data_IF_059020833544
#
_entry.id   IF_059020833544
#
_cell.length_a   1.000
_cell.length_b   1.000
_cell.length_c   1.000
_cell.angle_alpha   90.00
_cell.angle_beta   90.00
_cell.angle_gamma   90.00
#
_symmetry.space_group_name_H-M   'P 1'
#
loop_
_entity.id
_entity.type
_entity.pdbx_description
1 polymer ?
#
# COMPACT_ATOMS: atom_id res chain seq x y z
N UNK A 1 37.67 -28.41 -8.89
CA UNK A 1 36.93 -27.87 -7.82
C UNK A 1 36.74 -26.71 -7.81
N UNK A 2 36.01 -25.78 -8.07
CA UNK A 2 36.18 -24.47 -8.01
C UNK A 2 34.15 -23.91 -7.48
N UNK A 3 34.29 -22.86 -6.55
CA UNK A 3 33.20 -22.25 -6.45
C UNK A 3 31.85 -23.11 -5.87
N UNK A 4 31.71 -22.96 -4.66
CA UNK A 4 30.21 -22.30 -4.12
C UNK A 4 30.62 -21.57 -2.80
N UNK A 5 30.41 -20.09 -2.88
CA UNK A 5 30.70 -19.41 -1.97
C UNK A 5 30.10 -17.83 -2.73
N UNK A 6 29.19 -17.88 -2.74
CA UNK A 6 28.24 -16.18 -2.97
C UNK A 6 27.30 -15.83 -2.69
N UNK A 7 26.85 -17.09 -2.05
CA UNK A 7 24.95 -17.11 -1.57
C UNK A 7 24.62 -15.98 -0.15
N UNK A 8 25.59 -16.45 0.51
CA UNK A 8 25.17 -15.94 1.75
C UNK A 8 25.19 -14.62 2.31
N UNK A 9 26.32 -14.29 1.44
CA UNK A 9 26.46 -12.43 1.56
C UNK A 9 25.34 -11.80 1.40
N UNK A 10 24.37 -11.65 0.28
CA UNK A 10 23.41 -11.19 -0.54
C UNK A 10 22.62 -10.80 0.76
N UNK A 11 22.09 -12.02 0.90
CA UNK A 11 20.74 -12.06 1.74
C UNK A 11 20.93 -11.75 3.04
N UNK A 12 22.15 -11.56 3.60
CA UNK A 12 22.16 -10.81 5.06
C UNK A 12 22.06 -9.41 4.96
N UNK A 13 22.47 -8.73 3.45
CA UNK A 13 22.28 -7.41 3.69
C UNK A 13 21.17 -7.04 3.11
N UNK A 14 20.28 -7.75 2.60
CA UNK A 14 18.78 -7.70 2.16
C UNK A 14 17.98 -7.30 3.42
N UNK A 15 18.08 -8.79 4.24
CA UNK A 15 17.42 -8.38 5.49
C UNK A 15 17.53 -7.51 6.58
N UNK A 16 18.66 -6.41 6.48
CA UNK A 16 18.90 -5.62 6.81
C UNK A 16 18.35 -3.92 6.44
N UNK A 17 18.45 -4.35 5.14
CA UNK A 17 18.05 -2.67 4.64
C UNK A 17 16.35 -3.28 4.75
N UNK A 18 15.72 -4.59 4.74
CA UNK A 18 14.72 -4.46 4.88
C UNK A 18 13.65 -3.83 5.96
N UNK A 19 14.58 -4.37 7.07
CA UNK A 19 14.72 -4.12 8.73
C UNK A 19 14.57 -2.75 9.17
N UNK A 20 15.54 -1.96 7.86
CA UNK A 20 15.62 -0.43 8.14
C UNK A 20 14.31 0.50 7.87
N UNK A 21 13.96 -0.18 6.86
CA UNK A 21 12.85 0.72 6.05
C UNK A 21 11.23 0.39 6.73
N UNK A 22 11.28 -0.98 7.32
CA UNK A 22 10.37 -1.30 8.91
C UNK A 22 10.20 -0.35 9.77
N UNK A 23 11.63 -0.41 10.28
CA UNK A 23 11.73 0.39 11.51
C UNK A 23 11.17 1.99 11.43
N UNK A 24 11.93 2.42 10.31
CA UNK A 24 11.56 4.34 10.00
C UNK A 24 9.55 4.05 10.11
N UNK A 25 9.08 3.14 9.41
CA UNK A 25 7.86 3.27 8.96
C UNK A 25 7.21 3.47 10.07
N UNK A 26 7.53 2.19 10.94
CA UNK A 26 7.51 2.08 12.21
C UNK A 26 7.66 3.42 13.52
N UNK A 27 8.37 4.19 13.13
CA UNK A 27 8.79 5.27 14.36
C UNK A 27 7.67 6.17 13.64
N UNK A 28 7.04 6.09 12.52
CA UNK A 28 5.70 7.23 12.30
C UNK A 28 4.89 6.30 12.91
N UNK A 29 4.13 5.39 12.91
CA UNK A 29 3.82 4.32 13.01
C UNK A 29 3.79 3.43 14.09
N UNK A 30 3.67 4.00 15.48
CA UNK A 30 4.45 3.39 16.43
C UNK A 30 3.29 2.45 17.03
N UNK A 31 1.92 2.34 16.39
CA UNK A 31 1.07 1.14 17.44
C UNK A 31 0.33 0.82 15.86
N UNK A 32 0.29 -0.85 15.87
CA UNK A 32 -1.06 -1.41 14.96
C UNK A 32 -2.56 -0.86 15.63
N UNK A 33 -3.33 -0.52 14.50
CA UNK A 33 -4.59 0.28 14.71
C UNK A 33 -5.78 -1.43 15.28
N UNK A 34 -5.45 -2.15 14.64
CA UNK A 34 -5.84 -3.38 15.15
C UNK A 34 -4.84 -4.93 15.02
N UNK A 35 -5.19 -6.07 15.64
CA UNK A 35 -4.89 -6.71 15.51
C UNK A 35 -3.93 -7.35 14.33
N UNK A 36 -5.03 -7.40 13.53
CA UNK A 36 -4.44 -7.97 11.89
C UNK A 36 -3.83 -6.72 11.23
N UNK A 37 -3.71 -5.81 11.74
CA UNK A 37 -2.97 -4.58 11.12
C UNK A 37 -1.48 -5.43 10.58
N UNK A 38 -1.37 -5.27 9.31
CA UNK A 38 -0.47 -5.25 8.61
C UNK A 38 0.68 -4.62 7.29
N UNK A 39 -0.60 -3.21 7.33
CA UNK A 39 0.27 -2.22 6.82
C UNK A 39 1.63 -1.84 6.65
N UNK A 40 1.92 -1.71 7.44
CA UNK A 40 3.52 -1.25 7.80
C UNK A 40 4.56 -2.32 7.17
N UNK A 41 3.93 -3.97 7.56
CA UNK A 41 4.82 -5.15 7.21
C UNK A 41 4.39 -4.99 5.05
N UNK A 42 3.36 -4.56 4.70
CA UNK A 42 2.86 -4.41 3.52
C UNK A 42 3.95 -3.46 2.52
N UNK A 43 4.43 -2.38 3.20
CA UNK A 43 4.69 -1.28 2.64
C UNK A 43 5.81 -1.86 2.53
N UNK A 44 6.80 -2.00 3.44
CA UNK A 44 7.94 -2.15 3.52
C UNK A 44 8.35 -3.22 2.34
N UNK A 45 7.75 -4.43 2.48
CA UNK A 45 8.03 -5.55 1.36
C UNK A 45 7.90 -4.71 -0.02
N UNK A 46 6.97 -3.77 -0.39
CA UNK A 46 6.81 -3.31 -1.78
C UNK A 46 8.12 -2.48 -1.76
N UNK A 47 8.44 -1.88 -0.86
CA UNK A 47 9.23 -0.66 -1.11
C UNK A 47 10.72 -1.46 -1.19
N UNK A 48 11.15 -2.57 -0.42
CA UNK A 48 11.95 -3.17 -0.48
C UNK A 48 12.19 -3.58 -1.91
N UNK A 49 11.52 -4.58 -2.47
CA UNK A 49 11.34 -4.82 -3.91
C UNK A 49 11.13 -4.15 -4.67
N UNK A 50 10.40 -3.19 -4.46
CA UNK A 50 10.65 -1.76 -5.58
C UNK A 50 12.33 -1.36 -5.22
N UNK A 51 12.95 -0.93 -4.44
CA UNK A 51 14.33 -0.65 -4.44
C UNK A 51 15.47 -1.41 -5.20
N UNK A 52 14.97 -2.78 -5.01
CA UNK A 52 15.91 -3.92 -5.68
C UNK A 52 15.71 -3.89 -7.16
N UNK A 53 14.19 -3.60 -7.60
CA UNK A 53 14.16 -2.98 -9.07
C UNK A 53 14.83 -1.86 -9.55
N UNK A 54 14.52 -0.77 -8.63
CA UNK A 54 15.48 0.17 -9.22
C UNK A 54 16.76 0.28 -9.52
N UNK A 55 17.25 -0.25 -8.51
CA UNK A 55 19.13 -0.68 -8.62
C UNK A 55 19.23 -1.39 -9.77
N UNK A 56 18.68 -2.36 -10.10
CA UNK A 56 18.38 -3.31 -11.29
C UNK A 56 18.07 -2.38 -12.25
N UNK A 57 17.79 -1.35 -12.61
CA UNK A 57 17.40 -0.74 -13.75
C UNK A 57 18.34 0.13 -14.01
N UNK A 58 18.51 1.25 -12.16
CA UNK A 58 19.71 2.94 -12.91
C UNK A 58 21.06 2.50 -12.45
N UNK A 59 21.15 1.37 -11.34
CA UNK A 59 22.25 1.07 -10.69
C UNK A 59 22.09 1.67 -9.28
N UNK A 60 23.01 1.45 -8.14
CA UNK A 60 23.11 1.43 -7.30
C UNK A 60 22.49 3.34 -6.39
N UNK A 61 23.82 3.72 -7.17
CA UNK A 61 23.42 5.03 -6.94
C UNK A 61 22.03 5.86 -7.15
N UNK A 62 21.55 5.73 -8.15
CA UNK A 62 20.15 6.23 -8.34
C UNK A 62 19.30 5.74 -7.33
N UNK A 63 19.06 4.38 -6.52
CA UNK A 63 18.78 3.60 -5.65
C UNK A 63 18.97 4.86 -4.64
N UNK A 64 20.56 4.53 -3.98
CA UNK A 64 20.85 5.15 -3.32
C UNK A 64 20.12 6.73 -2.44
N UNK A 65 20.32 7.79 -4.21
CA UNK A 65 19.45 8.46 -4.16
C UNK A 65 18.00 8.84 -3.53
N UNK A 66 17.17 8.15 -3.94
CA UNK A 66 15.56 7.80 -3.91
C UNK A 66 15.59 7.75 -2.05
N UNK A 67 16.04 6.58 -1.94
CA UNK A 67 16.77 6.35 -0.47
C UNK A 67 16.63 7.03 0.16
N UNK A 68 17.79 8.37 0.03
CA UNK A 68 18.29 9.23 0.93
C UNK A 68 17.07 10.47 0.50
N UNK A 69 16.53 10.73 -0.25
CA UNK A 69 15.09 11.94 -0.20
C UNK A 69 13.96 10.89 0.41
N UNK A 70 14.05 9.64 0.20
CA UNK A 70 12.90 8.93 1.12
C UNK A 70 13.17 9.06 3.16
N UNK A 71 14.08 8.71 3.93
CA UNK A 71 14.51 9.03 4.92
C UNK A 71 14.90 10.51 5.04
N UNK A 72 14.95 11.57 4.36
CA UNK A 72 15.11 13.03 4.91
C UNK A 72 13.42 12.98 4.72
N UNK A 73 13.12 12.68 3.96
CA UNK A 73 10.91 13.29 4.06
C UNK A 73 10.35 12.16 5.43
N UNK A 74 10.93 11.25 5.70
CA UNK A 74 10.14 10.32 6.98
C UNK A 74 10.97 11.09 8.30
N UNK A 75 12.12 11.52 8.43
CA UNK A 75 12.63 12.27 9.40
C UNK A 75 11.95 13.87 9.30
N UNK A 76 11.85 14.48 8.37
CA UNK A 76 11.12 15.36 8.43
C UNK A 76 9.62 15.50 8.81
N UNK A 77 8.71 14.27 8.51
CA UNK A 77 7.78 14.24 8.90
C UNK A 77 7.13 13.87 10.47
N UNK A 78 8.33 13.45 11.02
CA UNK A 78 8.35 12.74 12.61
C UNK A 78 8.77 13.91 13.20
N UNK A 79 9.45 14.84 12.66
CA UNK A 79 10.31 15.97 14.09
C UNK A 79 9.57 17.65 13.18
N UNK A 80 9.45 17.60 12.28
CA UNK A 80 8.74 18.75 11.72
C UNK A 80 10.46 20.27 11.48
N UNK A 81 11.09 19.35 11.36
CA UNK A 81 12.63 20.24 11.57
C UNK A 81 12.95 20.89 9.86
N UNK A 82 12.59 22.17 9.82
CA UNK A 82 13.10 22.87 7.72
C UNK A 82 13.89 22.29 7.85
N UNK A 83 14.97 22.09 8.75
CA UNK A 83 16.89 22.00 7.99
C UNK A 83 16.67 20.58 7.05
N UNK A 84 15.93 19.68 7.88
CA UNK A 84 15.58 18.29 6.80
C UNK A 84 15.01 18.62 5.28
N UNK A 85 14.07 19.43 5.46
CA UNK A 85 13.29 19.99 3.92
C UNK A 85 14.72 20.81 3.10
N UNK A 86 15.25 21.90 3.69
CA UNK A 86 16.58 22.07 3.06
C UNK A 86 17.68 20.96 2.79
N UNK A 87 17.89 20.33 3.44
CA UNK A 87 18.64 18.83 2.82
C UNK A 87 18.36 18.22 2.14
N UNK A 88 16.74 18.01 1.61
CA UNK A 88 15.97 16.86 1.01
C UNK A 88 15.88 17.86 -0.33
N UNK A 89 16.06 19.61 -0.75
CA UNK A 89 15.87 20.39 -1.03
C UNK A 89 17.15 20.44 -2.02
N UNK A 90 18.32 20.36 -1.60
CA UNK A 90 19.76 19.90 -1.64
C UNK A 90 20.04 18.95 -2.60
N UNK A 91 19.50 17.62 -2.11
CA UNK A 91 19.69 16.77 -3.34
C UNK A 91 19.07 16.71 -4.64
N UNK A 92 17.95 17.35 -4.49
CA UNK A 92 16.65 17.34 -5.60
C UNK A 92 17.09 18.68 -6.39
N UNK A 93 17.90 19.19 -6.17
CA UNK A 93 18.19 20.47 -6.83
C UNK A 93 19.88 19.99 -7.41
N UNK A 94 20.63 19.11 -7.05
CA UNK A 94 22.19 18.43 -7.30
C UNK A 94 21.68 17.68 -8.96
N UNK A 95 20.75 17.04 -8.76
CA UNK A 95 20.37 15.82 -9.89
C UNK A 95 20.19 16.76 -11.03
N UNK A 96 20.87 15.94 -12.28
CA UNK A 96 20.64 16.59 -13.36
C UNK A 96 18.98 15.97 -13.86
N UNK A 97 18.11 16.62 -15.59
CA UNK A 97 17.71 16.13 -15.40
C UNK A 97 16.93 15.09 -15.70
N UNK A 98 17.40 14.31 -16.00
CA UNK A 98 17.56 12.92 -16.28
C UNK A 98 16.88 11.87 -14.97
N UNK A 99 18.02 12.12 -14.28
CA UNK A 99 17.91 11.48 -12.68
C UNK A 99 16.65 12.34 -12.07
N UNK A 100 16.21 13.55 -12.31
CA UNK A 100 15.31 14.39 -11.77
C UNK A 100 13.95 13.41 -12.32
N UNK A 101 13.94 13.24 -13.36
CA UNK A 101 12.37 12.64 -13.64
C UNK A 101 12.28 10.88 -12.97
N UNK A 102 13.53 10.53 -13.33
CA UNK A 102 13.72 9.24 -12.32
C UNK A 102 12.70 8.54 -11.19
N UNK A 103 14.00 9.72 -10.09
CA UNK A 103 13.19 9.93 -8.99
C UNK A 103 12.19 10.57 -9.15
N UNK A 104 11.13 11.70 -9.02
CA UNK A 104 10.13 12.02 -9.42
C UNK A 104 8.93 10.38 -9.81
N UNK A 105 9.29 9.84 -11.21
CA UNK A 105 8.60 8.81 -11.26
C UNK A 105 8.74 7.67 -10.09
N UNK A 106 10.00 7.30 -9.83
CA UNK A 106 9.83 6.43 -8.52
C UNK A 106 9.32 6.73 -7.14
N UNK A 107 8.90 7.97 -7.14
CA UNK A 107 8.29 8.81 -5.71
C UNK A 107 6.67 8.38 -6.34
N UNK A 108 6.58 8.57 -7.47
CA UNK A 108 4.97 8.18 -7.49
C UNK A 108 4.70 6.99 -7.49
N UNK A 109 5.85 6.00 -7.85
CA UNK A 109 5.02 4.51 -7.88
C UNK A 109 5.37 4.15 -6.78
N UNK A 110 6.22 4.84 -5.83
CA UNK A 110 6.25 4.11 -4.38
C UNK A 110 4.77 4.53 -3.42
N UNK A 111 4.22 5.69 -3.70
CA UNK A 111 3.05 6.57 -3.47
C UNK A 111 2.01 5.67 -3.87
N UNK A 112 1.85 5.08 -5.30
CA UNK A 112 1.30 3.99 -6.19
C UNK A 112 1.16 2.78 -4.91
N UNK A 113 2.58 2.29 -5.00
CA UNK A 113 2.40 1.10 -4.11
C UNK A 113 1.72 1.14 -2.73
N UNK A 114 1.96 2.30 -1.94
CA UNK A 114 1.59 2.16 -0.09
C UNK A 114 0.40 2.23 -0.85
N UNK A 115 -0.54 2.66 -1.65
CA UNK A 115 -2.22 2.92 -1.62
C UNK A 115 -2.47 1.75 -2.08
N UNK A 116 -1.70 0.54 -2.85
CA UNK A 116 -1.99 -1.12 -3.34
C UNK A 116 -1.92 -1.83 -1.63
N UNK A 117 -1.28 -1.10 -0.69
CA UNK A 117 -1.01 -1.88 -0.04
C UNK A 117 -2.12 -1.33 1.31
N UNK A 118 -2.59 0.04 1.65
CA UNK A 118 -3.84 0.33 2.26
C UNK A 118 -5.10 -0.35 1.67
N UNK A 119 -5.28 -0.16 0.19
CA UNK A 119 -6.47 -1.27 -0.46
C UNK A 119 -6.34 -2.50 0.18
N UNK A 120 -5.35 -3.24 0.03
CA UNK A 120 -5.22 -4.74 0.26
C UNK A 120 -5.74 -5.04 2.41
N UNK A 121 -5.25 -3.76 2.89
CA UNK A 121 -5.28 -3.41 4.46
C UNK A 121 -6.72 -4.07 4.51
N UNK A 122 -7.34 -2.35 4.42
CA UNK A 122 -8.86 -2.37 4.32
C UNK A 122 -9.42 -3.39 3.70
N UNK A 123 -9.59 -3.99 2.57
CA UNK A 123 -9.91 -5.29 2.03
C UNK A 123 -10.39 -6.23 3.14
N UNK A 124 -9.43 -6.53 3.61
CA UNK A 124 -8.70 -7.73 4.32
C UNK A 124 -8.90 -7.44 5.80
N UNK A 125 -9.40 -6.67 6.19
CA UNK A 125 -9.10 -6.04 7.41
C UNK A 125 -10.87 -6.48 8.32
N UNK A 126 -10.40 -7.37 9.65
CA UNK A 126 -11.25 -7.92 10.15
C UNK A 126 -12.29 -6.43 10.83
N UNK A 127 -13.92 -6.62 10.58
CA UNK A 127 -14.57 -6.28 11.23
C UNK A 127 -14.59 -6.04 12.48
N UNK A 128 -14.43 -5.43 14.00
CA UNK A 128 -14.46 -5.71 14.91
C UNK A 128 -15.43 -4.62 15.17
N UNK A 129 -16.78 -5.65 16.31
CA UNK A 129 -18.23 -5.64 16.49
C UNK A 129 -18.23 -4.36 18.26
N UNK A 130 -17.00 -3.95 17.93
CA UNK A 130 -17.53 -2.89 19.30
C UNK A 130 -17.62 -1.60 18.94
N UNK A 131 -19.27 -1.21 18.27
CA UNK A 131 -19.84 -0.46 17.91
C UNK A 131 -20.45 0.14 19.53
N UNK A 132 -20.39 1.51 19.18
CA UNK A 132 -21.39 2.33 20.77
C UNK A 132 -22.64 2.30 20.12
N UNK A 133 -23.39 1.65 19.27
CA UNK A 133 -24.47 1.60 18.99
C UNK A 133 -25.06 3.51 18.59
N UNK A 134 -24.26 3.85 18.20
CA UNK A 134 -24.55 5.40 17.45
C UNK A 134 -24.44 5.80 16.30
N UNK A 135 -25.35 6.88 15.78
CA UNK A 135 -24.62 7.40 14.28
C UNK A 135 -23.26 7.79 14.06
N UNK A 136 -22.60 8.15 14.96
CA UNK A 136 -20.87 8.18 15.16
C UNK A 136 -20.60 6.92 14.33
N UNK A 137 -21.27 5.81 14.60
CA UNK A 137 -20.78 4.59 14.34
C UNK A 137 -20.91 4.43 12.27
N UNK A 138 -21.29 5.24 12.15
CA UNK A 138 -21.66 5.11 10.24
C UNK A 138 -20.72 6.25 9.61
N UNK A 139 -19.78 7.12 10.28
CA UNK A 139 -18.59 7.58 9.94
C UNK A 139 -17.42 7.24 9.45
N UNK A 140 -17.14 5.79 9.62
CA UNK A 140 -16.02 5.20 9.61
C UNK A 140 -16.41 3.51 8.99
N UNK A 141 -15.69 3.50 8.00
CA UNK A 141 -16.36 1.52 7.49
C UNK A 141 -15.74 0.56 8.58
N UNK A 142 -15.03 1.02 8.96
CA UNK A 142 -14.34 0.08 10.35
C UNK A 142 -15.80 -0.67 11.51
N UNK A 143 -16.73 0.35 11.56
CA UNK A 143 -17.70 0.24 12.37
C UNK A 143 -19.02 0.29 12.00
N UNK A 144 -19.70 1.07 10.60
CA UNK A 144 -20.43 1.14 9.83
C UNK A 144 -21.25 -0.15 10.08
N UNK A 145 -22.55 0.03 10.03
CA UNK A 145 -23.05 -1.22 9.83
C UNK A 145 -23.12 -1.72 8.22
N UNK A 146 -23.48 -3.01 8.24
CA UNK A 146 -23.75 -3.88 6.98
C UNK A 146 -25.00 -3.19 6.70
N UNK A 147 -25.82 -4.55 5.43
CA UNK A 147 -27.33 -4.15 5.32
C UNK A 147 -27.91 -4.95 6.44
N UNK A 148 -27.25 -6.34 6.89
CA UNK A 148 -28.24 -7.09 8.02
C UNK A 148 -28.53 -6.25 9.25
N UNK A 149 -26.84 -5.43 9.52
CA UNK A 149 -27.34 -4.69 10.85
C UNK A 149 -28.34 -3.75 10.72
N UNK A 150 -28.08 -2.89 9.55
CA UNK A 150 -29.31 -2.03 8.80
C UNK A 150 -30.42 -2.57 9.03
N UNK A 151 -30.99 -3.51 8.53
CA UNK A 151 -32.26 -4.18 8.30
C UNK A 151 -32.90 -4.76 9.82
N UNK A 152 -32.09 -5.11 10.87
CA UNK A 152 -32.00 -5.62 12.06
C UNK A 152 -32.53 -4.31 12.84
N UNK A 153 -31.85 -3.19 12.63
CA UNK A 153 -31.99 -1.75 13.28
C UNK A 153 -33.41 -1.23 13.27
N UNK A 154 -33.24 -1.33 11.73
CA UNK A 154 -34.91 -0.59 11.18
C UNK A 154 -36.46 -1.74 11.75
N UNK A 155 -35.97 -2.81 11.46
CA UNK A 155 -37.22 -3.76 12.23
C UNK A 155 -37.05 -3.81 13.92
N UNK A 156 -36.13 -4.11 14.46
CA UNK A 156 -36.02 -4.14 16.09
C UNK A 156 -35.84 -2.67 16.83
N UNK A 157 -35.51 -1.83 16.69
CA UNK A 157 -35.44 -0.07 16.82
C UNK A 157 -36.09 0.67 16.52
N UNK A 158 -36.16 0.87 15.11
CA UNK A 158 -37.25 1.65 14.85
C UNK A 158 -38.42 1.12 14.74
N UNK A 159 -38.75 -0.04 14.80
CA UNK A 159 -40.53 -1.19 14.67
C UNK A 159 -40.67 -0.91 13.21
N UNK A 160 -40.06 -1.10 12.19
CA UNK A 160 -40.45 -0.92 10.78
C UNK A 160 -41.38 -2.53 10.81
N UNK A 161 -42.10 -2.95 10.06
CA UNK A 161 -42.09 -4.03 9.98
C UNK A 161 -41.29 -4.22 8.57
N UNK A 162 -40.94 -5.72 8.51
CA UNK A 162 -40.09 -6.35 7.22
C UNK A 162 -41.02 -5.98 5.82
N UNK A 163 -42.56 -5.97 5.60
CA UNK A 163 -42.91 -5.91 4.54
C UNK A 163 -42.50 -3.76 4.01
N UNK A 164 -43.02 -3.44 5.09
CA UNK A 164 -42.70 -1.69 4.78
C UNK A 164 -40.62 -1.61 4.26
N UNK A 165 -40.21 -2.36 5.18
CA UNK A 165 -38.79 -2.33 4.78
C UNK A 165 -38.64 -2.94 3.40
N UNK A 166 -39.22 -3.65 2.75
CA UNK A 166 -38.93 -4.57 1.72
C UNK A 166 -39.67 -3.92 0.41
N UNK A 167 -40.89 -3.18 0.92
CA UNK A 167 -41.52 -1.97 -0.18
C UNK A 167 -40.60 -1.07 -0.34
N UNK A 168 -40.08 -0.50 0.58
CA UNK A 168 -39.16 0.70 0.34
C UNK A 168 -37.78 0.00 -0.62
N UNK A 169 -37.09 -1.06 -0.21
CA UNK A 169 -36.37 -1.36 -1.23
C UNK A 169 -36.69 -1.84 -2.59
N UNK A 170 -37.49 -2.06 -2.98
CA UNK A 170 -38.17 -2.72 -3.94
C UNK A 170 -37.98 -0.72 -4.47
N UNK A 171 -38.33 0.22 -3.87
CA UNK A 171 -38.50 1.72 -4.56
C UNK A 171 -37.03 2.06 -4.54
N UNK A 172 -35.82 1.43 -4.09
CA UNK A 172 -35.31 2.30 -3.75
C UNK A 172 -34.07 2.41 -5.27
N UNK A 173 -33.76 3.68 -5.55
CA UNK A 173 -32.43 3.53 -6.80
C UNK A 173 -31.46 4.52 -6.45
N UNK A 174 -30.11 3.67 -6.65
CA UNK A 174 -28.85 4.56 -6.33
C UNK A 174 -28.42 4.66 -7.46
N UNK A 175 -28.10 5.77 -8.11
CA UNK A 175 -27.27 5.98 -9.44
C UNK A 175 -26.15 6.75 -8.95
N UNK A 176 -24.79 5.85 -9.84
CA UNK A 176 -23.56 6.42 -9.15
C UNK A 176 -22.71 7.36 -10.70
N UNK A 177 -22.92 8.07 -10.77
CA UNK A 177 -22.42 8.74 -12.30
C UNK A 177 -20.94 9.32 -12.15
N UNK A 178 -20.08 8.14 -12.82
CA UNK A 178 -18.66 8.76 -13.02
C UNK A 178 -18.50 9.63 -14.00
N UNK A 179 -17.38 11.19 -13.47
CA UNK A 179 -16.49 11.67 -13.68
C UNK A 179 -15.41 11.18 -13.96
N UNK A 180 -14.95 11.67 -15.13
CA UNK A 180 -13.36 12.03 -15.27
C UNK A 180 -12.64 12.49 -14.11
N UNK A 181 -11.31 11.57 -14.16
CA UNK A 181 -10.57 12.35 -12.70
C UNK A 181 -9.78 13.42 -13.49
N UNK A 182 -9.19 14.02 -12.43
CA UNK A 182 -8.73 15.81 -12.84
C UNK A 182 -7.34 15.92 -13.43
N UNK A 183 -6.86 14.61 -13.15
CA UNK A 183 -5.52 14.72 -13.21
C UNK A 183 -4.53 12.89 -13.73
N UNK A 184 -5.45 12.36 -13.80
CA UNK A 184 -4.82 11.13 -14.03
C UNK A 184 -6.07 9.71 -14.30
N UNK A 185 -5.81 9.42 -16.06
CA UNK A 185 -6.51 9.13 -16.92
C UNK A 185 -5.32 7.80 -16.71
N UNK A 186 -6.00 6.60 -15.57
CA UNK A 186 -5.49 5.56 -15.19
C UNK A 186 -5.86 4.22 -16.51
N UNK A 187 -5.06 3.30 -17.44
CA UNK A 187 -4.92 3.25 -18.53
C UNK A 187 -5.29 1.73 -17.48
N UNK A 188 -6.21 0.68 -18.20
CA UNK A 188 -7.07 -0.45 -18.15
C UNK A 188 -5.96 -1.16 -17.54
N UNK A 189 -4.94 -1.42 -18.42
CA UNK A 189 -4.26 -2.13 -18.57
C UNK A 189 -3.14 -2.41 -16.96
N UNK A 190 -3.13 -0.83 -16.63
CA UNK A 190 -2.32 -0.77 -15.35
C UNK A 190 -3.05 -1.15 -14.20
N UNK A 191 -4.05 -0.85 -14.60
CA UNK A 191 -5.36 -1.10 -12.83
C UNK A 191 -4.93 -2.68 -12.93
N UNK A 192 -5.13 -3.60 -14.08
CA UNK A 192 -4.86 -5.13 -13.96
C UNK A 192 -3.64 -5.34 -13.50
N UNK A 193 -1.94 -4.09 -13.54
CA UNK A 193 -1.33 -4.76 -13.03
C UNK A 193 -1.05 -4.57 -11.49
N UNK A 194 -1.99 -3.46 -11.04
CA UNK A 194 -2.48 -3.28 -9.36
C UNK A 194 -2.95 -4.12 -8.85
N UNK A 195 -4.26 -4.95 -9.90
CA UNK A 195 -4.93 -5.50 -9.14
C UNK A 195 -4.12 -6.96 -9.13
N UNK A 196 -3.07 -7.57 -10.13
CA UNK A 196 -2.18 -8.82 -9.58
C UNK A 196 -1.18 -8.48 -8.81
N UNK A 197 -0.78 -7.28 -8.63
CA UNK A 197 0.37 -6.86 -7.28
C UNK A 197 -1.00 -6.89 -6.17
N UNK A 198 -1.82 -6.76 -5.53
CA UNK A 198 -2.93 -6.70 -4.71
C UNK A 198 -3.25 -8.22 -4.14
N UNK A 199 -3.43 -9.17 -5.11
CA UNK A 199 -3.71 -10.53 -5.41
C UNK A 199 -2.18 -11.29 -4.84
N UNK A 200 -0.76 -10.39 -4.95
CA UNK A 200 0.39 -11.63 -4.73
C UNK A 200 0.25 -11.17 -3.32
N UNK A 201 0.07 -10.15 -2.57
CA UNK A 201 0.08 -9.53 -1.66
C UNK A 201 -0.93 -9.52 -0.39
N UNK A 202 -1.76 -9.80 -1.02
CA UNK A 202 -2.91 -10.59 0.13
C UNK A 202 -2.63 -12.51 0.14
N UNK A 203 -2.22 -13.19 -1.14
CA UNK A 203 -1.77 -14.21 -0.48
C UNK A 203 -0.45 -14.77 0.15
N UNK A 204 0.70 -13.92 -0.15
CA UNK A 204 1.85 -14.26 0.62
C UNK A 204 1.54 -14.17 1.72
N UNK A 205 0.43 -13.76 2.69
CA UNK A 205 0.13 -13.29 4.27
C UNK A 205 -1.10 -14.22 4.55
N UNK A 206 -1.08 -15.22 3.71
CA UNK A 206 -2.04 -16.23 3.78
C UNK A 206 -1.86 -17.23 4.80
N UNK A 207 -1.91 -17.58 5.46
CA UNK A 207 -2.02 -18.71 7.33
C UNK A 207 -1.43 -19.83 6.28
N UNK A 208 -1.72 -20.43 5.89
CA UNK A 208 -1.16 -21.91 5.22
C UNK A 208 -0.27 -21.86 3.90
N UNK A 209 0.48 -21.16 3.76
CA UNK A 209 1.34 -20.54 2.86
C UNK A 209 2.70 -21.49 2.55
N UNK A 210 3.01 -22.42 1.48
CA UNK A 210 3.95 -23.28 1.46
C UNK A 210 5.04 -22.36 1.21
N UNK A 211 6.30 -22.74 1.66
CA UNK A 211 7.65 -21.92 1.07
C UNK A 211 7.71 -22.00 -0.28
N UNK A 212 7.74 -22.52 -1.12
CA UNK A 212 7.83 -23.05 -2.68
C UNK A 212 6.63 -21.63 -3.15
N UNK A 213 5.40 -21.67 -2.71
CA UNK A 213 4.44 -21.05 -3.11
C UNK A 213 4.96 -19.41 -2.79
N UNK A 214 5.49 -19.12 -1.47
CA UNK A 214 5.86 -18.38 -1.33
C UNK A 214 6.97 -17.50 -2.33
N UNK A 215 7.45 -18.13 -2.65
CA UNK A 215 8.94 -18.00 -3.43
C UNK A 215 8.47 -17.54 -5.24
N UNK A 216 7.51 -18.16 -5.32
CA UNK A 216 6.70 -18.15 -6.71
C UNK A 216 5.93 -16.92 -6.37
N UNK A 217 5.34 -16.39 -5.67
CA UNK A 217 3.97 -15.15 -5.19
C UNK A 217 5.56 -13.87 -5.27
N UNK A 218 6.50 -14.20 -4.30
CA UNK A 218 7.10 -13.15 -4.42
C UNK A 218 8.26 -12.66 -5.86
N UNK A 219 8.82 -13.92 -6.16
CA UNK A 219 8.90 -13.53 -7.79
C UNK A 219 7.69 -13.44 -8.85
N UNK A 220 6.60 -13.53 -8.58
CA UNK A 220 5.34 -12.85 -8.84
C UNK A 220 5.02 -11.55 -8.56
N UNK A 221 5.44 -11.19 -7.36
CA UNK A 221 5.15 -9.54 -7.00
C UNK A 221 6.63 -8.66 -7.50
N UNK A 222 7.59 -9.49 -7.75
CA UNK A 222 8.51 -8.48 -8.19
C UNK A 222 8.37 -8.29 -9.59
N UNK A 223 8.24 -9.33 -10.64
CA UNK A 223 7.43 -8.83 -11.86
C UNK A 223 6.16 -8.09 -12.64
N UNK A 224 5.29 -8.09 -11.46
CA UNK A 224 4.38 -7.12 -11.35
C UNK A 224 4.79 -5.44 -11.24
N UNK A 225 5.28 -5.61 -10.20
CA UNK A 225 5.79 -4.36 -9.48
C UNK A 225 6.64 -3.70 -10.97
N UNK A 226 7.78 -4.54 -11.19
CA UNK A 226 9.00 -4.08 -12.32
C UNK A 226 8.38 -3.78 -13.95
N UNK A 227 6.84 -4.78 -13.98
CA UNK A 227 5.75 -4.08 -15.36
C UNK A 227 5.12 -3.12 -15.10
N UNK A 228 4.48 -3.00 -13.56
CA UNK A 228 3.55 -1.42 -13.67
C UNK A 228 4.75 -0.23 -13.72
N UNK A 229 5.83 -0.28 -13.25
CA UNK A 229 7.32 0.91 -13.14
C UNK A 229 7.33 1.30 -14.81
N UNK A 230 7.77 0.22 -15.98
CA UNK A 230 8.19 0.38 -16.88
C UNK A 230 6.82 0.85 -17.83
N UNK A 231 5.76 0.55 -17.07
CA UNK A 231 4.45 0.69 -17.61
C UNK A 231 4.20 2.38 -17.52
N UNK A 232 4.71 3.62 -18.20
CA UNK A 232 4.70 5.09 -18.25
C UNK A 232 3.29 5.02 -18.05
N UNK A 233 2.76 5.55 -16.58
CA UNK A 233 1.81 6.86 -16.84
C UNK A 233 1.97 8.40 -16.94
N UNK A 234 3.35 9.09 -16.83
CA UNK A 234 3.79 10.44 -17.22
C UNK A 234 4.81 10.32 -18.18
#
# INVERSE_FOLDING_TARGET
MASFNNNNNNNNGKFEKLASIDAQLRQLVPAKVSEDDKLVEYDALLLDRFLDILQDLHGEDLKETVQECYELSAEYEGKNNPKKLEELGNVLTSLDPGDSIVVAKAFSHMLNLANLAEEVQIAHRRRIKLKKGDFVDENNATTESDLEETLKRLVVDLKKSPQEVFEALKNQTVDLVFTAHPTQSVRRSLLQKHGRIRNCLAQLYAKDITPDDKQELDEALGREIQAAFRTDEI
#
